data_IF_688216983820
#
_entry.id   IF_688216983820
#
_cell.length_a   1.000
_cell.length_b   1.000
_cell.length_c   1.000
_cell.angle_alpha   90.00
_cell.angle_beta   90.00
_cell.angle_gamma   90.00
#
_symmetry.space_group_name_H-M   'P 1'
#
loop_
_entity.id
_entity.type
_entity.pdbx_description
1 polymer ?
#
# COMPACT_ATOMS: atom_id res chain seq x y z
N UNK A 1 8.49 -9.75 4.45
CA UNK A 1 8.76 -11.11 4.21
C UNK A 1 7.87 -10.74 2.97
N UNK A 2 8.90 -11.00 1.80
CA UNK A 2 7.60 -11.25 0.36
C UNK A 2 6.89 -11.83 0.30
N UNK A 3 5.54 -11.71 -0.02
CA UNK A 3 4.47 -12.47 0.43
C UNK A 3 4.28 -12.98 -1.78
N UNK A 4 4.56 -12.07 -2.33
CA UNK A 4 3.99 -12.60 -4.07
C UNK A 4 4.11 -11.26 -4.92
N UNK A 5 4.21 -11.89 -6.23
CA UNK A 5 4.00 -11.29 -7.69
C UNK A 5 2.64 -10.92 -8.44
N UNK A 6 2.62 -10.30 -8.89
CA UNK A 6 1.58 -10.11 -9.62
C UNK A 6 1.87 -9.29 -10.75
N UNK A 7 1.04 -9.47 -12.28
CA UNK A 7 1.69 -8.56 -13.26
C UNK A 7 0.03 -8.39 -14.27
N UNK A 8 -0.68 -9.44 -13.92
CA UNK A 8 -2.34 -8.79 -14.14
C UNK A 8 -3.13 -8.80 -13.15
N UNK A 9 -4.68 -8.04 -13.29
CA UNK A 9 -5.69 -7.12 -12.97
C UNK A 9 -6.04 -8.67 -12.25
N UNK A 10 -5.92 -9.99 -12.44
CA UNK A 10 -7.15 -10.82 -12.42
C UNK A 10 -6.23 -11.44 -11.36
N UNK A 11 -4.66 -11.93 -11.30
CA UNK A 11 -3.87 -11.94 -10.36
C UNK A 11 -3.78 -11.07 -8.80
N UNK A 12 -3.83 -9.84 -9.59
CA UNK A 12 -4.10 -8.94 -8.45
C UNK A 12 -5.52 -9.41 -7.38
N UNK A 13 -6.62 -9.26 -8.02
CA UNK A 13 -7.82 -9.25 -7.36
C UNK A 13 -7.83 -11.12 -6.77
N UNK A 14 -7.03 -12.16 -7.20
CA UNK A 14 -6.73 -13.35 -6.78
C UNK A 14 -6.34 -12.91 -5.36
N UNK A 15 -5.20 -12.21 -5.94
CA UNK A 15 -4.29 -12.14 -4.14
C UNK A 15 -4.90 -11.68 -2.85
N UNK A 16 -5.86 -10.33 -3.53
CA UNK A 16 -6.05 -9.28 -3.09
C UNK A 16 -7.44 -10.26 -1.53
N UNK A 17 -8.54 -10.96 -2.61
CA UNK A 17 -8.93 -11.66 -1.94
C UNK A 17 -8.70 -13.06 -1.21
N UNK A 18 -7.73 -13.35 -1.02
CA UNK A 18 -7.05 -14.39 -0.20
C UNK A 18 -6.11 -13.86 0.78
N UNK A 19 -5.93 -12.71 1.06
CA UNK A 19 -5.24 -12.04 2.02
C UNK A 19 -6.15 -11.16 2.73
N UNK A 20 -5.35 -10.99 4.42
CA UNK A 20 -6.58 -10.51 4.87
C UNK A 20 -6.42 -9.41 5.03
N UNK A 21 -7.42 -8.28 5.19
CA UNK A 21 -7.44 -6.82 5.14
C UNK A 21 -7.16 -5.87 6.03
N UNK A 22 -6.46 -4.87 5.74
CA UNK A 22 -5.63 -4.21 6.77
C UNK A 22 -6.28 -3.78 8.14
N UNK A 23 -7.90 -3.72 8.06
CA UNK A 23 -8.31 -3.42 9.38
C UNK A 23 -8.71 -4.72 10.40
N UNK A 24 -8.47 -5.92 9.51
CA UNK A 24 -8.68 -7.11 10.29
C UNK A 24 -6.81 -7.05 10.81
N UNK A 25 -5.97 -7.24 10.04
CA UNK A 25 -4.89 -7.60 10.86
C UNK A 25 -4.33 -6.86 12.42
N UNK A 26 -2.86 -7.84 12.40
CA UNK A 26 -2.51 -7.83 13.95
C UNK A 26 -1.78 -6.12 14.26
N UNK A 27 -1.81 -5.00 15.57
CA UNK A 27 -1.10 -4.15 15.61
C UNK A 27 0.55 -4.51 15.40
N UNK A 28 0.94 -3.92 14.50
CA UNK A 28 2.69 -3.77 14.50
C UNK A 28 2.81 -4.37 13.15
N UNK A 29 1.35 -5.21 12.17
CA UNK A 29 1.43 -5.67 10.93
C UNK A 29 1.52 -4.55 9.64
N UNK A 30 2.16 -4.77 8.66
CA UNK A 30 2.60 -3.89 7.56
C UNK A 30 2.04 -4.71 6.25
N UNK A 31 1.24 -4.01 5.47
CA UNK A 31 1.74 -3.90 3.92
C UNK A 31 2.32 -3.17 3.33
N UNK A 32 2.68 -3.97 1.98
CA UNK A 32 3.67 -3.10 1.13
C UNK A 32 3.46 -3.51 -0.09
N UNK A 33 3.06 -2.49 -1.60
CA UNK A 33 2.73 -2.85 -2.87
C UNK A 33 3.90 -2.10 -3.26
N UNK A 34 4.64 -2.75 -3.75
CA UNK A 34 5.65 -1.94 -4.36
C UNK A 34 6.09 -2.49 -6.21
N UNK A 35 6.69 -1.74 -7.24
CA UNK A 35 7.01 -1.86 -8.23
C UNK A 35 7.96 -3.14 -8.28
N UNK A 36 8.12 -3.93 -9.08
CA UNK A 36 9.15 -5.04 -9.26
C UNK A 36 10.62 -4.58 -9.17
N UNK A 37 11.15 -4.81 -8.41
CA UNK A 37 12.51 -4.34 -7.91
C UNK A 37 12.58 -3.37 -7.45
N UNK A 38 11.62 -2.77 -6.87
CA UNK A 38 12.07 -1.53 -5.91
C UNK A 38 11.78 -1.94 -4.78
N UNK A 39 12.62 -2.34 -3.44
CA UNK A 39 12.40 -2.36 -2.16
C UNK A 39 11.86 -1.54 -1.63
N UNK A 40 10.84 -2.05 -0.60
CA UNK A 40 9.58 -0.97 0.34
C UNK A 40 10.50 -0.66 1.77
N UNK A 41 12.19 0.10 1.29
CA UNK A 41 12.96 0.56 2.57
C UNK A 41 13.43 1.77 1.40
N UNK A 42 13.75 2.71 2.73
CA UNK A 42 14.51 4.01 2.22
C UNK A 42 15.95 3.75 1.87
N UNK A 43 16.77 2.24 2.18
CA UNK A 43 17.93 2.59 1.42
C UNK A 43 18.35 2.42 0.11
N UNK A 44 16.56 2.02 -0.78
CA UNK A 44 16.56 1.60 -2.21
C UNK A 44 17.10 2.95 -2.68
N UNK A 45 17.63 2.76 -4.55
CA UNK A 45 18.36 3.55 -4.65
C UNK A 45 16.99 4.44 -5.44
N UNK A 46 16.08 3.96 -5.34
CA UNK A 46 14.76 4.32 -6.03
C UNK A 46 14.28 5.68 -5.15
N UNK A 47 14.22 5.03 -3.88
CA UNK A 47 13.63 5.62 -2.51
C UNK A 47 14.37 6.79 -1.71
N UNK A 48 15.72 6.93 -1.93
CA UNK A 48 16.83 7.54 -0.75
C UNK A 48 16.61 8.97 -1.05
N UNK A 49 15.83 9.08 -2.21
CA UNK A 49 15.82 10.85 -2.98
C UNK A 49 14.37 11.14 -2.70
N UNK A 50 13.46 10.06 -2.38
CA UNK A 50 11.70 10.26 -2.35
C UNK A 50 11.38 10.97 -1.31
N UNK A 51 9.82 10.87 -1.16
CA UNK A 51 9.04 11.02 -0.06
C UNK A 51 8.07 10.17 -0.62
N UNK A 52 6.96 10.33 0.53
CA UNK A 52 5.89 10.03 0.83
C UNK A 52 4.57 11.05 1.41
N UNK A 53 3.57 11.05 0.24
CA UNK A 53 2.84 11.59 1.22
C UNK A 53 2.01 10.63 1.97
N UNK A 54 1.20 10.97 3.55
CA UNK A 54 0.72 10.42 4.28
C UNK A 54 -0.71 10.52 4.55
N UNK A 55 -1.62 9.75 4.28
CA UNK A 55 -2.95 9.90 5.43
C UNK A 55 -3.31 8.91 6.94
N UNK A 56 -3.16 9.77 7.56
CA UNK A 56 -3.64 9.37 9.31
C UNK A 56 -5.25 8.80 9.27
N UNK A 57 -4.91 7.50 9.69
CA UNK A 57 -6.61 7.01 9.91
C UNK A 57 -6.81 6.76 11.20
N UNK A 58 -7.73 7.45 12.22
CA UNK A 58 -7.95 7.23 13.55
C UNK A 58 -8.50 5.84 13.71
N UNK A 59 -8.27 5.70 14.77
CA UNK A 59 -8.80 4.10 15.58
C UNK A 59 -10.28 4.21 14.94
N UNK A 60 -10.85 5.44 15.16
CA UNK A 60 -12.40 5.00 15.07
C UNK A 60 -12.70 5.40 14.17
N UNK A 61 -12.42 5.53 12.97
CA UNK A 61 -12.52 5.41 11.40
C UNK A 61 -12.07 4.69 11.19
N UNK A 62 -11.02 3.16 11.54
CA UNK A 62 -9.97 2.21 11.07
C UNK A 62 -11.43 1.39 10.22
N UNK A 63 -12.71 1.18 10.87
CA UNK A 63 -13.82 -0.27 10.22
C UNK A 63 -14.41 0.57 8.92
N UNK A 64 -14.17 2.13 8.81
CA UNK A 64 -14.82 2.88 7.75
C UNK A 64 -13.84 3.35 6.79
N UNK A 65 -13.00 3.62 7.23
CA UNK A 65 -11.76 3.96 5.87
C UNK A 65 -10.58 3.22 5.79
N UNK A 66 -10.12 2.67 6.16
CA UNK A 66 -8.91 2.17 6.69
C UNK A 66 -8.67 1.27 5.20
N UNK A 67 -9.60 0.05 4.88
CA UNK A 67 -9.40 -1.13 3.82
C UNK A 67 -9.85 0.10 2.60
N UNK A 68 -10.89 0.86 2.59
CA UNK A 68 -11.13 1.91 1.17
C UNK A 68 -10.11 2.22 1.07
N UNK A 69 -9.17 3.42 1.68
CA UNK A 69 -7.97 4.02 1.94
C UNK A 69 -6.97 3.19 1.24
N UNK A 70 -6.76 1.92 1.47
CA UNK A 70 -5.99 1.51 0.97
C UNK A 70 -6.26 0.63 -0.36
N UNK A 71 -7.77 -0.05 -0.70
CA UNK A 71 -8.28 -0.23 -2.13
C UNK A 71 -7.94 1.03 -2.62
N UNK A 72 -8.73 1.97 -2.48
CA UNK A 72 -8.35 3.00 -3.67
C UNK A 72 -7.06 3.56 -4.18
N UNK A 73 -5.82 3.65 -3.36
CA UNK A 73 -4.49 3.52 -3.76
C UNK A 73 -4.35 2.93 -4.59
N UNK A 74 -4.27 1.38 -3.80
CA UNK A 74 -3.88 0.03 -4.74
C UNK A 74 -4.63 0.22 -6.12
N UNK A 75 -5.82 0.42 -6.54
CA UNK A 75 -6.63 0.33 -7.60
C UNK A 75 -5.76 2.24 -8.44
N UNK A 76 -5.32 3.05 -8.13
CA UNK A 76 -4.85 4.07 -8.62
C UNK A 76 -3.68 3.71 -8.53
N UNK A 77 -3.13 3.13 -8.19
CA UNK A 77 -1.07 2.55 -8.88
C UNK A 77 -1.92 1.91 -10.19
N UNK A 78 -2.00 0.43 -9.41
CA UNK A 78 -2.24 -0.92 -10.58
C UNK A 78 -2.81 -0.07 -12.22
N UNK A 79 -3.79 0.71 -11.79
CA UNK A 79 -4.66 1.62 -12.91
C UNK A 79 -4.01 2.59 -13.83
N UNK A 80 -2.64 3.02 -13.30
CA UNK A 80 -1.95 4.30 -13.71
C UNK A 80 -3.08 5.49 -13.93
N UNK A 81 -3.04 5.66 -12.37
CA UNK A 81 -4.53 6.50 -12.28
C UNK A 81 -3.30 8.48 -12.48
N UNK A 82 -2.54 7.82 -12.33
CA UNK A 82 -1.17 9.51 -11.99
C UNK A 82 -0.70 9.80 -12.96
N UNK A 83 -1.25 9.89 -14.66
CA UNK A 83 -0.79 10.15 -15.53
C UNK A 83 0.80 10.18 -16.14
N UNK A 84 1.34 11.49 -16.03
CA UNK A 84 2.61 11.47 -16.34
C UNK A 84 3.10 11.72 -14.97
N UNK A 85 2.92 11.40 -14.15
CA UNK A 85 3.52 10.75 -12.77
C UNK A 85 3.45 9.51 -12.52
N UNK A 86 3.43 8.82 -13.19
CA UNK A 86 3.30 7.42 -12.37
C UNK A 86 4.08 6.95 -12.40
N UNK A 87 5.35 7.19 -13.25
CA UNK A 87 6.79 6.47 -13.20
C UNK A 87 7.40 7.23 -11.71
N UNK A 88 6.97 7.97 -10.68
CA UNK A 88 7.32 8.78 -10.00
C UNK A 88 7.01 7.90 -8.49
N UNK A 89 5.68 7.11 -9.08
CA UNK A 89 5.29 6.35 -7.76
C UNK A 89 5.91 4.75 -7.85
N UNK A 90 6.86 4.98 -6.44
CA UNK A 90 7.52 3.28 -6.06
C UNK A 90 6.68 2.39 -5.74
N UNK A 91 5.58 2.39 -4.72
CA UNK A 91 5.04 1.65 -4.48
C UNK A 91 3.80 2.45 -3.61
N UNK A 92 2.99 1.98 -2.18
CA UNK A 92 2.03 2.19 -1.41
C UNK A 92 2.18 1.11 0.12
N UNK A 93 2.28 2.01 1.01
CA UNK A 93 1.76 1.06 2.57
C UNK A 93 1.24 1.36 2.96
N UNK A 94 0.22 -0.04 3.78
CA UNK A 94 -0.74 0.51 5.08
C UNK A 94 0.00 0.00 6.51
N UNK A 95 0.40 0.65 7.49
CA UNK A 95 0.77 0.44 8.79
C UNK A 95 -0.28 0.17 9.88
N UNK A 96 -0.55 -0.66 10.49
CA UNK A 96 -1.27 -1.05 11.38
C UNK A 96 -0.72 -0.88 13.21
N UNK A 97 -1.68 0.27 13.78
CA UNK A 97 -0.42 0.61 14.88
C UNK A 97 -2.12 0.83 16.05
N UNK A 98 -1.65 0.89 16.92
CA UNK A 98 -2.36 1.13 18.09
C UNK A 98 -3.02 2.18 18.52
N UNK A 99 -2.50 3.43 18.08
CA UNK A 99 -2.89 4.86 18.01
C UNK A 99 -3.65 5.57 16.67
N UNK A 100 -3.27 4.77 15.67
CA UNK A 100 -3.94 5.84 14.32
C UNK A 100 -2.99 4.74 13.30
N UNK A 101 -3.77 4.30 12.42
CA UNK A 101 -3.18 3.63 11.20
C UNK A 101 -2.63 4.65 9.87
N UNK A 102 -2.02 3.84 9.25
CA UNK A 102 -1.15 5.01 7.83
C UNK A 102 -1.18 4.62 6.79
N UNK A 103 -1.70 5.09 5.44
CA UNK A 103 -1.56 4.83 4.63
C UNK A 103 -0.85 5.88 3.81
N UNK A 104 0.22 5.22 3.00
CA UNK A 104 1.10 6.20 2.65
C UNK A 104 2.07 5.65 0.84
N UNK A 105 1.87 6.54 -0.16
CA UNK A 105 2.37 6.40 -0.98
C UNK A 105 3.50 7.26 -1.39
#
# INVERSE_FOLDING_TARGET
MQVAFFSTIEDFWALYNMIQQPSAMNWGSDYYLFKEGVKPMWEDENNVKGGRWLIVVDRQRRSQLLDRYWLELLMAIIGEQFEDYGDHVCGAAVNIRQRSDKVAS
#
